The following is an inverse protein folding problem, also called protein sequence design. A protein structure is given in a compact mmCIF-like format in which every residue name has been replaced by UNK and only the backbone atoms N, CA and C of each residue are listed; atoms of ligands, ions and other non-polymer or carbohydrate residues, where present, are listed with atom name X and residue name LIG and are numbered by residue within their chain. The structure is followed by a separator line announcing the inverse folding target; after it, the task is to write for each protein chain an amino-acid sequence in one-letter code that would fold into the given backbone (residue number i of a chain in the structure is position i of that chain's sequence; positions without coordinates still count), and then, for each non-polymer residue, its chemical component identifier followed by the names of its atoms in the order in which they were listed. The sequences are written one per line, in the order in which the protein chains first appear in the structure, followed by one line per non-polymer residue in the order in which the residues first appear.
data_IF_309743706366
#
_entry.id   IF_309743706366
#
_cell.length_a   1.000
_cell.length_b   1.000
_cell.length_c   1.000
_cell.angle_alpha   90.00
_cell.angle_beta   90.00
_cell.angle_gamma   90.00
#
_symmetry.space_group_name_H-M   'P 1'
#
loop_
_entity.id
_entity.type
_entity.pdbx_description
1 polymer ?
#
# COMPACT_ATOMS: atom_id res chain seq x y z
N UNK A 1 -8.67 23.90 25.80
CA UNK A 1 -9.47 23.35 23.86
C UNK A 1 -8.56 21.99 23.72
N UNK A 2 -9.01 20.86 24.13
CA UNK A 2 -8.40 19.80 23.58
C UNK A 2 -8.43 19.21 22.23
N UNK A 3 -7.70 19.62 21.58
CA UNK A 3 -8.34 19.57 20.32
C UNK A 3 -7.85 17.62 20.32
N UNK A 4 -9.11 17.22 19.30
CA UNK A 4 -9.60 15.82 19.46
C UNK A 4 -8.57 15.51 18.33
N UNK A 5 -7.80 14.52 18.87
CA UNK A 5 -6.97 13.84 17.61
C UNK A 5 -7.74 12.86 17.24
N UNK A 6 -8.72 12.99 15.92
CA UNK A 6 -9.26 12.11 15.44
C UNK A 6 -8.40 11.58 14.29
N UNK A 7 -7.43 11.57 13.68
CA UNK A 7 -6.67 10.90 12.44
C UNK A 7 -5.57 9.80 13.32
N UNK A 8 -4.98 9.14 12.09
CA UNK A 8 -3.94 8.10 12.58
C UNK A 8 -2.22 8.99 13.31
N UNK A 9 -1.42 8.34 14.65
CA UNK A 9 -0.83 8.73 15.12
C UNK A 9 0.38 9.34 14.36
N UNK A 10 0.69 10.64 14.24
CA UNK A 10 1.83 11.36 13.34
C UNK A 10 3.26 10.91 13.68
N UNK A 11 3.16 10.44 14.88
CA UNK A 11 4.74 9.40 15.14
C UNK A 11 5.49 8.36 14.44
N UNK A 12 3.57 7.78 14.34
CA UNK A 12 3.87 6.00 13.62
C UNK A 12 4.17 6.13 12.45
N UNK A 13 3.52 7.49 11.41
CA UNK A 13 4.11 7.81 10.22
C UNK A 13 5.23 8.58 10.24
N UNK A 14 5.86 9.18 10.63
CA UNK A 14 6.94 9.64 10.68
C UNK A 14 8.63 8.09 10.89
N UNK A 15 8.26 7.56 12.16
CA UNK A 15 8.87 5.92 12.14
C UNK A 15 8.79 5.21 10.96
N UNK A 16 7.73 4.92 9.85
CA UNK A 16 7.19 4.28 9.20
C UNK A 16 8.16 4.72 7.96
N UNK A 17 8.38 6.29 7.59
CA UNK A 17 9.23 7.31 6.52
C UNK A 17 10.46 6.75 7.34
N UNK A 18 11.07 7.08 7.86
CA UNK A 18 12.37 6.92 8.78
C UNK A 18 12.89 5.89 8.34
N UNK A 19 11.83 4.42 8.57
CA UNK A 19 12.10 3.27 8.54
C UNK A 19 12.27 2.38 6.80
N UNK A 20 11.40 3.28 5.85
CA UNK A 20 11.02 2.62 4.62
C UNK A 20 12.13 3.47 4.17
N UNK A 21 12.22 4.48 4.01
CA UNK A 21 13.43 5.47 3.62
C UNK A 21 14.97 4.86 4.06
N UNK A 22 14.75 5.17 5.22
CA UNK A 22 16.28 4.76 5.41
C UNK A 22 17.04 3.47 5.09
N UNK A 23 15.67 2.40 5.17
CA UNK A 23 16.37 0.99 4.54
C UNK A 23 16.69 1.35 2.86
N UNK A 24 16.11 2.26 2.07
CA UNK A 24 16.65 1.98 1.30
C UNK A 24 17.63 3.04 0.57
N UNK A 25 17.84 3.23 1.65
CA UNK A 25 19.23 4.22 1.83
C UNK A 25 20.67 2.98 1.68
N UNK A 26 19.92 2.05 3.01
CA UNK A 26 20.92 1.08 3.85
C UNK A 26 20.82 -0.05 2.54
N UNK A 27 19.79 -0.76 1.60
CA UNK A 27 20.25 -1.10 1.00
C UNK A 27 20.85 -0.39 -1.01
N UNK A 28 20.81 0.22 -0.95
CA UNK A 28 21.99 1.24 -1.85
C UNK A 28 23.58 1.06 -1.44
N UNK A 29 23.28 1.19 0.07
CA UNK A 29 24.63 1.07 0.35
C UNK A 29 25.64 -0.57 0.41
N UNK A 30 24.34 -1.02 0.89
CA UNK A 30 24.34 -3.05 0.97
C UNK A 30 24.83 -3.03 -0.68
N UNK A 31 24.16 -2.73 -1.56
CA UNK A 31 24.61 -3.48 -2.92
C UNK A 31 25.83 -2.43 -3.41
N UNK A 32 25.93 -1.43 -3.15
CA UNK A 32 27.29 -0.72 -3.48
C UNK A 32 28.68 -1.44 -2.59
N UNK A 33 28.59 -1.99 -1.76
CA UNK A 33 29.52 -2.29 -0.83
C UNK A 33 29.72 -4.39 -1.13
N UNK A 34 28.89 -4.60 -1.99
CA UNK A 34 28.31 -6.08 -1.97
C UNK A 34 27.93 -6.92 -1.22
N UNK A 35 27.56 -6.20 -0.02
CA UNK A 35 26.49 -6.80 1.16
C UNK A 35 25.69 -7.85 1.16
N UNK A 36 25.03 -8.49 1.99
CA UNK A 36 23.66 -9.11 1.79
C UNK A 36 22.97 -7.86 2.34
N UNK A 37 21.91 -8.03 1.00
CA UNK A 37 20.54 -6.99 1.13
C UNK A 37 19.29 -7.39 2.07
N UNK A 38 19.51 -8.50 2.32
CA UNK A 38 18.42 -9.08 3.51
C UNK A 38 17.99 -7.91 4.75
N UNK A 39 18.86 -7.49 5.42
CA UNK A 39 18.34 -6.77 6.30
C UNK A 39 17.86 -5.00 5.85
N UNK A 40 18.02 -4.76 4.89
CA UNK A 40 17.24 -3.78 4.26
C UNK A 40 16.18 -4.08 3.49
N UNK A 41 16.08 -5.24 2.90
CA UNK A 41 14.92 -5.77 2.45
C UNK A 41 13.93 -6.11 3.40
N UNK A 42 13.62 -6.31 4.55
CA UNK A 42 13.21 -6.63 5.24
C UNK A 42 13.10 -5.08 6.14
N UNK A 43 13.88 -4.72 6.53
CA UNK A 43 13.23 -3.04 6.93
C UNK A 43 12.46 -2.63 6.41
N UNK A 44 13.13 -2.61 5.15
CA UNK A 44 11.91 -1.93 4.38
C UNK A 44 10.47 -2.39 4.26
N UNK A 45 10.50 -3.97 3.99
CA UNK A 45 8.91 -4.45 3.96
C UNK A 45 8.11 -4.40 5.14
N UNK A 46 9.04 -4.13 6.58
CA UNK A 46 8.13 -3.34 7.91
C UNK A 46 7.89 -2.03 7.52
N UNK A 47 8.66 -1.38 6.97
CA UNK A 47 8.59 0.13 6.90
C UNK A 47 6.83 0.59 6.02
N UNK A 48 7.37 -0.47 4.96
CA UNK A 48 6.10 -0.21 4.01
C UNK A 48 5.00 -0.51 4.50
N UNK A 49 4.63 -1.79 4.95
CA UNK A 49 3.39 -2.47 6.17
C UNK A 49 2.78 -1.06 7.21
N UNK A 50 4.29 -0.74 7.79
CA UNK A 50 3.43 0.35 8.69
C UNK A 50 2.71 1.49 8.17
N UNK A 51 3.53 2.15 7.10
CA UNK A 51 3.13 3.20 6.37
C UNK A 51 1.63 3.21 5.83
N UNK A 52 1.54 1.72 5.13
CA UNK A 52 0.29 1.51 4.09
C UNK A 52 -1.00 0.93 5.44
N UNK A 53 -0.32 0.36 6.77
CA UNK A 53 -1.39 0.51 7.61
C UNK A 53 -1.83 1.81 8.62
N UNK A 54 -0.95 2.56 8.65
CA UNK A 54 -0.95 4.24 8.66
C UNK A 54 -2.05 4.66 8.10
N UNK A 55 -1.86 4.65 6.85
CA UNK A 55 -2.74 5.07 5.80
C UNK A 55 -4.18 4.64 5.77
N UNK A 56 -4.19 3.36 5.68
CA UNK A 56 -5.42 2.69 6.42
C UNK A 56 -6.42 3.41 7.13
N UNK A 57 -5.92 3.17 8.31
CA UNK A 57 -6.36 4.21 9.83
C UNK A 57 -6.33 5.97 9.32
N UNK A 58 -5.93 5.95 9.34
CA UNK A 58 -5.95 7.34 8.90
C UNK A 58 -7.49 7.25 8.05
N UNK A 59 -7.25 6.60 6.53
CA UNK A 59 -8.66 6.72 5.76
C UNK A 59 -10.03 6.12 7.00
N UNK A 60 -10.09 5.85 7.41
CA UNK A 60 -11.18 4.80 7.80
C UNK A 60 -11.28 6.13 9.12
N UNK A 61 -10.72 6.86 9.89
CA UNK A 61 -10.76 8.25 10.90
C UNK A 61 -11.63 9.45 9.98
N UNK A 62 -11.05 9.49 8.97
CA UNK A 62 -11.38 10.94 8.50
C UNK A 62 -12.18 11.06 8.02
N UNK A 63 -12.99 11.98 8.54
CA UNK A 63 -14.66 12.25 8.34
C UNK A 63 -15.43 12.91 7.01
N UNK A 64 -13.94 12.93 6.34
CA UNK A 64 -14.64 13.59 4.89
C UNK A 64 -13.78 12.39 4.02
N UNK A 65 -13.56 11.24 4.10
CA UNK A 65 -13.52 10.26 3.28
C UNK A 65 -14.69 9.93 2.87
N UNK A 66 -14.02 9.41 1.36
CA UNK A 66 -15.55 8.95 0.46
C UNK A 66 -15.30 7.60 0.85
N UNK A 67 -14.00 6.83 1.38
CA UNK A 67 -13.85 5.47 1.72
C UNK A 67 -14.37 5.35 3.48
N UNK A 68 -15.66 5.47 3.68
CA UNK A 68 -16.45 5.05 4.84
C UNK A 68 -16.23 3.71 5.55
N UNK A 69 -15.75 2.55 4.30
CA UNK A 69 -16.09 1.70 5.18
C UNK A 69 -14.82 0.49 5.13
N UNK A 70 -14.75 0.22 6.10
CA UNK A 70 -13.44 -0.77 6.76
C UNK A 70 -13.09 -2.06 5.83
N UNK A 71 -13.70 -2.37 5.22
CA UNK A 71 -13.47 -3.06 3.51
C UNK A 71 -12.98 -2.58 2.50
N UNK A 72 -13.47 -1.20 2.29
CA UNK A 72 -12.78 -0.51 1.14
C UNK A 72 -11.44 -0.10 1.82
N UNK A 73 -11.01 0.56 3.06
CA UNK A 73 -10.04 1.34 3.12
C UNK A 73 -9.05 -0.22 3.44
N UNK A 74 -9.08 -1.68 3.65
CA UNK A 74 -8.75 -2.44 3.54
C UNK A 74 -8.14 -3.30 2.19
N UNK A 75 -9.03 -3.10 1.22
CA UNK A 75 -8.86 -3.49 -0.17
C UNK A 75 -7.79 -2.58 -0.73
N UNK A 76 -8.26 -1.13 -0.41
CA UNK A 76 -6.84 -0.31 -1.04
C UNK A 76 -5.54 -0.33 -0.06
N UNK A 77 -5.67 -0.50 0.98
CA UNK A 77 -4.45 -1.02 1.50
C UNK A 77 -3.48 -2.57 0.87
N UNK A 78 -4.03 -3.82 0.69
CA UNK A 78 -4.00 -4.18 -0.10
C UNK A 78 -3.49 -4.17 -1.32
N UNK A 79 -3.94 -3.60 -2.13
CA UNK A 79 -3.42 -3.03 -3.59
C UNK A 79 -2.22 -2.35 -3.26
N UNK A 80 -2.51 -1.26 -2.34
CA UNK A 80 -1.22 -0.33 -2.16
C UNK A 80 0.26 -1.45 -1.94
N UNK A 81 0.10 -2.59 -1.05
CA UNK A 81 0.71 -3.48 -0.50
C UNK A 81 1.34 -4.22 -1.82
N UNK A 82 0.28 -4.45 -2.56
CA UNK A 82 0.52 -5.45 -3.50
C UNK A 82 1.31 -4.83 -4.85
N UNK A 83 1.28 -3.20 -4.88
CA UNK A 83 2.05 -2.24 -5.64
C UNK A 83 3.47 -2.37 -5.09
N UNK A 84 3.45 -2.08 -3.72
CA UNK A 84 5.10 -2.14 -3.40
C UNK A 84 5.45 -3.56 -3.58
N UNK A 85 4.83 -4.53 -3.51
CA UNK A 85 5.29 -6.10 -3.18
C UNK A 85 6.00 -6.72 -5.35
N UNK A 86 5.39 -5.89 -5.93
CA UNK A 86 5.48 -5.63 -7.43
C UNK A 86 6.89 -4.72 -7.79
N UNK A 87 6.84 -3.77 -7.05
CA UNK A 87 7.82 -3.05 -7.05
C UNK A 87 9.18 -3.27 -6.80
N UNK A 88 8.90 -3.56 -5.12
CA UNK A 88 10.57 -4.03 -5.42
C UNK A 88 10.72 -5.54 -5.49
N UNK A 89 9.27 -6.16 -5.78
CA UNK A 89 10.09 -7.50 -6.68
C UNK A 89 10.91 -7.16 -7.65
N UNK A 90 10.51 -6.64 -8.64
CA UNK A 90 11.14 -6.10 -9.80
C UNK A 90 12.81 -5.63 -9.52
N UNK A 91 12.50 -4.71 -8.39
CA UNK A 91 14.06 -3.81 -7.94
C UNK A 91 14.74 -5.06 -7.67
N UNK A 92 14.62 -6.02 -6.87
CA UNK A 92 14.99 -7.24 -6.02
C UNK A 92 15.49 -8.09 -7.74
N UNK A 93 14.79 -8.92 -7.65
CA UNK A 93 15.10 -9.06 -9.27
C UNK A 93 15.79 -8.55 -10.04
N UNK A 94 16.10 -7.31 -10.84
CA UNK A 94 16.96 -6.81 -11.47
C UNK A 94 18.28 -6.76 -10.59
N UNK A 95 18.45 -6.39 -9.91
CA UNK A 95 19.52 -6.27 -8.92
C UNK A 95 20.39 -7.91 -9.06
N UNK A 96 19.74 -8.95 -9.06
CA UNK A 96 19.97 -10.29 -8.58
C UNK A 96 20.95 -10.63 -10.22
N UNK A 97 20.33 -9.74 -11.71
CA UNK A 97 21.30 -9.98 -12.59
C UNK A 97 22.41 -9.45 -12.67
N UNK A 98 22.91 -8.33 -11.53
CA UNK A 98 24.14 -8.02 -11.23
C UNK A 98 24.73 -9.16 -10.39
N UNK A 99 24.82 -10.21 -9.94
CA UNK A 99 25.22 -10.87 -9.81
C UNK A 99 25.27 -11.98 -8.37
N UNK A 100 23.87 -10.78 -7.40
CA UNK A 100 23.27 -11.08 -6.48
C UNK A 100 22.19 -12.00 -6.62
N UNK A 101 22.15 -13.44 -5.46
CA UNK A 101 21.66 -14.42 -5.37
C UNK A 101 20.00 -13.98 -4.74
N UNK A 102 19.78 -13.02 -5.22
CA UNK A 102 18.31 -12.96 -4.54
C UNK A 102 17.59 -12.98 -5.72
N UNK A 103 16.91 -13.78 -6.68
CA UNK A 103 16.18 -13.38 -7.73
C UNK A 103 14.99 -14.42 -7.44
N UNK A 104 15.00 -15.47 -6.86
CA UNK A 104 14.27 -16.01 -5.97
C UNK A 104 13.20 -15.48 -5.15
N UNK A 105 14.06 -14.38 -4.61
CA UNK A 105 13.15 -13.31 -3.43
C UNK A 105 12.16 -12.81 -3.93
N UNK A 106 12.93 -11.96 -5.37
CA UNK A 106 12.20 -11.19 -6.30
C UNK A 106 10.95 -11.79 -6.96
N UNK A 107 10.92 -12.93 -7.31
CA UNK A 107 9.84 -14.11 -7.34
C UNK A 107 9.24 -13.80 -6.55
N UNK A 108 9.68 -14.28 -5.41
CA UNK A 108 8.54 -14.58 -4.30
C UNK A 108 7.61 -12.79 -4.13
N UNK A 109 7.99 -12.19 -4.06
CA UNK A 109 7.51 -10.83 -3.95
C UNK A 109 6.46 -10.61 -4.80
N UNK A 110 7.19 -11.21 -6.26
CA UNK A 110 5.80 -11.19 -7.60
C UNK A 110 4.30 -11.74 -7.39
N UNK A 111 4.86 -13.22 -6.75
CA UNK A 111 3.89 -13.77 -6.54
C UNK A 111 2.64 -13.35 -5.29
N UNK A 112 3.61 -12.97 -4.28
CA UNK A 112 2.84 -12.25 -3.78
C UNK A 112 1.87 -11.07 -3.98
N UNK A 113 2.29 -10.10 -4.17
CA UNK A 113 1.90 -9.27 -5.32
C UNK A 113 0.62 -9.25 -5.89
N UNK A 114 1.20 -10.30 -6.88
CA UNK A 114 -0.38 -11.38 -7.38
C UNK A 114 -1.59 -11.64 -6.33
N UNK A 115 -1.41 -12.38 -5.48
CA UNK A 115 -2.09 -12.91 -4.29
C UNK A 115 -2.67 -11.72 -3.50
N UNK A 116 -1.97 -10.77 -3.29
CA UNK A 116 -2.34 -9.53 -2.14
C UNK A 116 -3.19 -8.90 -3.70
N UNK A 117 -2.69 -8.38 -4.87
CA UNK A 117 -4.05 -7.25 -5.93
C UNK A 117 -5.21 -8.57 -5.63
N UNK A 118 -4.96 -9.68 -5.99
CA UNK A 118 -6.43 -10.73 -5.91
C UNK A 118 -7.33 -10.06 -4.52
N UNK A 119 -6.63 -10.82 -3.38
CA UNK A 119 -7.36 -10.48 -2.04
C UNK A 119 -8.10 -8.75 -2.17
N UNK A 120 -7.25 -7.83 -2.40
CA UNK A 120 -7.52 -6.37 -2.39
C UNK A 120 -8.65 -6.18 -3.14
N UNK A 121 -8.61 -6.59 -4.76
CA UNK A 121 -9.82 -6.55 -5.71
C UNK A 121 -10.81 -7.13 -5.22
N UNK A 122 -11.01 -8.53 -4.62
CA UNK A 122 -12.02 -8.88 -4.21
C UNK A 122 -12.38 -8.59 -2.04
N UNK A 123 -12.21 -7.94 -1.94
CA UNK A 123 -12.58 -7.10 -0.45
C UNK A 123 -13.22 -6.08 -0.93
N UNK A 124 -12.16 -4.91 -2.45
CA UNK A 124 -12.89 -3.66 -2.59
C UNK A 124 -14.13 -3.97 -3.15
N UNK A 125 -15.47 -3.11 -2.25
CA UNK A 125 -16.76 -3.41 -2.58
C UNK A 125 -16.60 -2.80 -4.13
N UNK A 126 -17.02 -3.90 -5.05
CA UNK A 126 -17.27 -3.26 -6.36
C UNK A 126 -18.56 -2.76 -6.48
N UNK A 127 -19.81 -2.57 -5.32
CA UNK A 127 -20.73 -2.53 -5.48
C UNK A 127 -21.26 -0.86 -5.69
N UNK A 128 -20.57 -0.07 -5.38
CA UNK A 128 -21.07 1.67 -5.34
C UNK A 128 -20.67 1.88 -6.63
N UNK A 129 -20.53 1.60 -7.98
CA UNK A 129 -19.88 2.37 -9.56
C UNK A 129 -21.42 2.07 -9.80
N UNK A 130 -22.12 1.06 -9.78
CA UNK A 130 -23.30 0.51 -10.79
C UNK A 130 -24.82 0.91 -10.04
N UNK A 131 -25.28 2.02 -10.06
CA UNK A 131 -26.60 2.45 -9.78
C UNK A 131 -26.69 3.81 -10.34
N UNK A 132 -26.43 4.07 -11.44
CA UNK A 132 -26.80 5.59 -11.73
C UNK A 132 -27.69 5.34 -13.09
N UNK A 133 -28.23 4.49 -13.21
CA UNK A 133 -28.79 4.60 -14.18
C UNK A 133 -30.65 4.19 -13.88
N UNK A 134 -31.66 5.05 -13.10
CA UNK A 134 -32.43 5.08 -12.76
C UNK A 134 -33.08 6.41 -12.22
N UNK A 135 -33.34 7.51 -12.82
CA UNK A 135 -33.73 8.86 -12.50
C UNK A 135 -33.90 9.73 -13.27
N UNK A 136 -33.41 10.19 -14.73
CA UNK A 136 -33.79 10.56 -15.49
C UNK A 136 -35.44 10.23 -16.05
N UNK A 137 -36.15 10.51 -15.20
CA UNK A 137 -37.81 10.47 -16.25
C UNK A 137 -39.24 10.80 -15.24
N UNK A 138 -39.22 11.93 -14.80
CA UNK A 138 -40.10 12.82 -14.29
C UNK A 138 -39.85 14.20 -14.37
N UNK A 139 -39.46 14.78 -15.26
CA UNK A 139 -39.33 16.58 -15.96
C UNK A 139 -40.36 16.93 -17.01
N UNK A 140 -41.56 16.43 -16.78
CA UNK A 140 -42.37 17.95 -17.50
C UNK A 140 -43.46 17.59 -16.98
N UNK A 141 -43.79 18.77 -16.40
CA UNK A 141 -45.31 19.94 -16.16
C UNK A 141 -44.24 21.10 -15.97
N UNK A 142 -45.21 21.99 -17.66
CA UNK A 142 -46.38 22.75 -17.30
C UNK A 142 -47.18 22.72 -18.95
N UNK A 143 -48.21 22.86 -19.22
CA UNK A 143 -49.01 23.75 -18.43
C UNK A 143 -50.49 22.83 -18.96
#
# INVERSE_FOLDING_TARGET
MAESTDGASPWLFLFGVVLFLGTVVLFVMDLVRGADLFRAILGNAVGAVVLIGWAALDTIRDPESTVTSASGASGTALLLYALYLAGTGAVVAATALLGHDYFAVGLLYAVLAVVAAGLGYSIFPTGTVVDDEDGEQTESNPE
#
